data_IF_942778812144
#
_entry.id   IF_942778812144
#
_cell.length_a   1.000
_cell.length_b   1.000
_cell.length_c   1.000
_cell.angle_alpha   90.00
_cell.angle_beta   90.00
_cell.angle_gamma   90.00
#
_symmetry.space_group_name_H-M   'P 1'
#
loop_
_entity.id
_entity.type
_entity.pdbx_description
1 polymer ?
#
# COMPACT_ATOMS: atom_id res chain seq x y z
N UNK A 1 9.68 -15.28 19.61
CA UNK A 1 10.53 -16.25 19.38
C UNK A 1 10.63 -16.71 18.55
N UNK A 2 11.80 -15.66 17.86
CA UNK A 2 12.51 -16.54 16.30
C UNK A 2 12.59 -17.68 16.18
N UNK A 3 12.42 -18.14 15.23
CA UNK A 3 12.89 -19.58 14.15
C UNK A 3 13.98 -19.17 14.73
N UNK A 4 14.80 -20.22 15.24
CA UNK A 4 16.24 -20.73 15.46
C UNK A 4 17.11 -20.89 13.66
N UNK A 5 15.98 -21.91 12.62
CA UNK A 5 16.47 -22.04 11.44
C UNK A 5 15.88 -20.50 10.89
N UNK A 6 15.22 -19.61 10.98
CA UNK A 6 15.38 -18.19 10.47
C UNK A 6 16.37 -17.45 10.62
N UNK A 7 16.63 -17.32 12.05
CA UNK A 7 17.67 -16.41 12.60
C UNK A 7 19.51 -17.54 11.64
N UNK A 8 18.96 -18.67 11.95
CA UNK A 8 20.60 -19.19 11.21
C UNK A 8 20.57 -18.76 9.89
N UNK A 9 19.74 -19.05 8.90
CA UNK A 9 19.76 -19.01 7.28
C UNK A 9 19.95 -17.28 7.32
N UNK A 10 19.13 -16.34 7.99
CA UNK A 10 19.21 -14.71 8.13
C UNK A 10 21.00 -14.58 8.04
N UNK A 11 21.82 -15.20 9.20
CA UNK A 11 23.16 -15.41 9.24
C UNK A 11 23.77 -16.05 8.49
N UNK A 12 23.61 -17.06 7.86
CA UNK A 12 24.46 -18.00 6.95
C UNK A 12 24.38 -16.53 5.52
N UNK A 13 23.26 -16.42 5.44
CA UNK A 13 23.07 -15.57 3.93
C UNK A 13 23.47 -14.26 4.28
N UNK A 14 23.75 -13.44 5.32
CA UNK A 14 24.73 -12.05 5.63
C UNK A 14 26.01 -12.39 5.64
N UNK A 15 26.76 -13.49 6.46
CA UNK A 15 27.88 -13.59 6.30
C UNK A 15 28.80 -14.68 6.18
N UNK A 16 28.20 -15.75 5.35
CA UNK A 16 28.83 -17.26 4.98
C UNK A 16 28.92 -17.03 3.36
N UNK A 17 29.80 -18.14 3.33
CA UNK A 17 29.87 -18.43 1.14
C UNK A 17 28.04 -18.69 0.96
N UNK A 18 27.66 -18.72 -0.13
CA UNK A 18 25.96 -18.99 -0.94
C UNK A 18 26.17 -20.54 -0.98
N UNK A 19 27.46 -21.80 -1.01
CA UNK A 19 27.36 -23.18 -0.37
C UNK A 19 27.17 -23.15 0.64
N UNK A 20 27.64 -22.66 1.62
CA UNK A 20 27.49 -23.05 3.28
C UNK A 20 25.63 -22.89 3.28
N UNK A 21 25.50 -21.92 2.90
CA UNK A 21 23.67 -21.49 2.94
C UNK A 21 23.14 -22.69 2.63
N UNK A 22 23.03 -22.84 0.98
CA UNK A 22 22.64 -24.09 0.30
C UNK A 22 22.80 -25.50 1.06
N UNK A 23 23.66 -25.51 1.51
CA UNK A 23 24.59 -27.02 2.27
C UNK A 23 22.88 -26.91 3.77
N UNK A 24 23.38 -25.61 4.43
CA UNK A 24 22.25 -25.73 5.42
C UNK A 24 20.80 -26.14 5.06
N UNK A 25 20.32 -24.88 3.85
CA UNK A 25 18.83 -25.37 3.97
C UNK A 25 18.18 -26.72 3.39
N UNK A 26 19.56 -27.55 2.30
CA UNK A 26 19.30 -28.71 2.22
C UNK A 26 19.14 -29.77 3.16
N UNK A 27 19.99 -29.44 4.55
CA UNK A 27 19.43 -30.50 5.77
C UNK A 27 18.24 -29.99 6.37
N UNK A 28 17.29 -29.18 5.88
CA UNK A 28 16.09 -29.07 6.78
C UNK A 28 15.03 -29.85 5.60
N UNK A 29 14.10 -30.34 6.91
CA UNK A 29 13.02 -30.82 6.29
C UNK A 29 11.99 -30.28 5.30
N UNK A 30 11.16 -30.38 5.00
CA UNK A 30 10.40 -29.89 4.12
C UNK A 30 9.29 -28.95 4.52
N UNK A 31 8.96 -29.60 6.29
CA UNK A 31 7.90 -28.29 6.92
C UNK A 31 9.13 -27.43 7.67
N UNK A 32 9.98 -27.52 7.89
CA UNK A 32 11.11 -26.83 7.82
C UNK A 32 11.43 -25.21 7.58
N UNK A 33 11.64 -25.83 5.68
CA UNK A 33 11.39 -25.24 4.91
C UNK A 33 10.23 -23.92 4.70
N UNK A 34 8.88 -25.12 4.37
CA UNK A 34 7.51 -24.05 4.93
C UNK A 34 7.58 -22.96 5.87
N UNK A 35 7.76 -23.01 6.96
CA UNK A 35 7.69 -22.18 8.29
C UNK A 35 8.86 -21.26 8.29
N UNK A 36 10.04 -21.73 7.48
CA UNK A 36 11.02 -20.52 7.32
C UNK A 36 10.31 -19.40 6.69
N UNK A 37 9.87 -19.79 5.18
CA UNK A 37 9.60 -19.14 4.03
C UNK A 37 8.16 -18.39 4.62
N UNK A 38 7.24 -19.28 5.43
CA UNK A 38 5.85 -18.35 6.16
C UNK A 38 6.68 -17.30 7.18
N UNK A 39 7.56 -17.69 7.80
CA UNK A 39 8.30 -16.54 8.66
C UNK A 39 8.86 -15.23 8.08
N UNK A 40 9.77 -15.63 7.28
CA UNK A 40 9.85 -14.32 6.03
C UNK A 40 9.27 -13.62 5.66
N UNK A 41 7.87 -14.12 5.20
CA UNK A 41 6.80 -13.47 4.33
C UNK A 41 6.29 -12.89 5.74
N UNK A 42 5.68 -13.48 7.17
CA UNK A 42 5.36 -12.69 7.96
C UNK A 42 6.13 -11.51 8.53
N UNK A 43 7.33 -11.46 8.97
CA UNK A 43 8.34 -10.45 8.77
C UNK A 43 8.38 -9.31 7.71
N UNK A 44 8.71 -9.48 7.10
CA UNK A 44 8.32 -8.72 5.77
C UNK A 44 7.06 -7.99 5.73
N UNK A 45 6.01 -8.49 5.57
CA UNK A 45 4.46 -8.25 5.17
C UNK A 45 4.09 -7.25 6.44
N UNK A 46 4.64 -7.25 7.86
CA UNK A 46 4.44 -6.76 8.82
C UNK A 46 5.58 -5.64 9.54
N UNK A 47 6.46 -5.38 8.71
CA UNK A 47 7.65 -4.35 8.67
C UNK A 47 7.12 -2.58 8.36
N UNK A 48 7.29 -2.30 9.54
CA UNK A 48 6.87 -0.60 9.86
C UNK A 48 7.76 0.39 9.20
N UNK A 49 8.94 -0.20 8.80
CA UNK A 49 9.70 0.72 8.21
C UNK A 49 9.67 0.63 6.91
N UNK A 50 9.29 -0.67 6.04
CA UNK A 50 9.17 -1.07 4.49
C UNK A 50 7.61 -1.49 4.41
N UNK A 51 7.54 -0.40 3.43
CA UNK A 51 6.19 -1.17 2.65
C UNK A 51 6.05 -2.13 1.37
N UNK A 52 7.29 -2.38 0.65
CA UNK A 52 7.32 -2.94 -0.28
C UNK A 52 6.80 -4.22 -0.62
N UNK A 53 6.74 -5.27 0.60
CA UNK A 53 6.01 -6.43 -0.53
C UNK A 53 4.54 -6.10 -0.44
N UNK A 54 4.00 -4.61 0.22
CA UNK A 54 2.20 -5.31 0.38
C UNK A 54 2.54 -3.82 -0.53
N UNK A 55 3.20 -2.50 -1.30
CA UNK A 55 3.47 -2.27 -2.30
C UNK A 55 2.90 -3.31 -3.55
N UNK A 56 4.38 -4.34 -3.59
CA UNK A 56 4.25 -5.00 -4.67
C UNK A 56 2.80 -5.73 -4.90
N UNK A 57 1.87 -6.38 -3.51
CA UNK A 57 1.15 -7.15 -3.45
C UNK A 57 0.01 -6.14 -3.96
N UNK A 58 -0.25 -5.11 -3.82
CA UNK A 58 -1.51 -4.22 -4.64
C UNK A 58 -1.30 -4.07 -5.67
N UNK A 59 0.12 -3.47 -6.15
CA UNK A 59 0.24 -3.15 -7.77
C UNK A 59 -0.17 -4.79 -8.64
N UNK A 60 0.13 -5.97 -8.12
CA UNK A 60 -0.12 -6.90 -8.99
C UNK A 60 -1.68 -7.79 -9.04
N UNK A 61 -1.96 -7.53 -7.57
CA UNK A 61 -3.58 -7.42 -7.69
C UNK A 61 -4.41 -6.71 -8.41
N UNK A 62 -4.23 -5.83 -8.59
CA UNK A 62 -5.13 -4.59 -9.68
C UNK A 62 -4.35 -4.70 -11.15
N UNK A 63 -3.44 -5.47 -11.46
CA UNK A 63 -2.46 -6.09 -12.37
C UNK A 63 -1.70 -4.99 -13.28
N UNK A 64 -1.03 -3.72 -12.48
CA UNK A 64 -0.43 -3.03 -12.41
C UNK A 64 1.29 -3.70 -12.46
N UNK A 65 1.70 -3.48 -13.05
CA UNK A 65 3.45 -3.57 -13.15
C UNK A 65 4.02 -2.86 -12.56
N UNK A 66 5.38 -2.95 -11.84
CA UNK A 66 5.75 -1.91 -10.54
C UNK A 66 7.18 -1.20 -11.39
N UNK A 67 7.34 -0.43 -11.97
CA UNK A 67 8.58 0.92 -11.56
C UNK A 67 9.85 0.71 -11.09
N UNK A 68 11.06 -0.17 -12.19
CA UNK A 68 11.43 -0.39 -11.60
C UNK A 68 12.68 0.80 -11.13
N UNK A 69 12.23 2.34 -11.50
CA UNK A 69 13.06 3.32 -10.58
C UNK A 69 12.25 3.91 -9.83
N UNK A 70 13.41 4.70 -8.95
CA UNK A 70 12.99 4.90 -7.48
C UNK A 70 12.65 6.33 -7.48
N UNK A 71 12.40 7.02 -8.67
CA UNK A 71 11.42 8.40 -8.54
C UNK A 71 10.46 8.29 -9.31
N UNK A 72 9.15 8.51 -9.17
CA UNK A 72 7.88 8.41 -10.01
C UNK A 72 7.36 7.74 -9.38
N UNK A 73 5.93 7.27 -9.99
CA UNK A 73 4.95 6.41 -9.41
C UNK A 73 5.04 4.94 -9.19
N UNK A 74 4.36 4.86 -8.29
CA UNK A 74 4.96 2.98 -7.91
C UNK A 74 4.75 1.97 -9.03
N UNK A 75 3.88 2.03 -10.20
CA UNK A 75 3.30 1.23 -10.93
C UNK A 75 3.28 2.00 -12.32
N UNK A 76 2.69 1.09 -12.89
CA UNK A 76 2.07 1.05 -14.29
C UNK A 76 1.10 0.12 -14.94
N UNK A 77 0.44 0.39 -15.94
CA UNK A 77 0.08 0.01 -16.52
C UNK A 77 -0.46 0.18 -18.24
N UNK A 78 -0.65 -0.68 -19.48
CA UNK A 78 -1.21 -0.18 -20.49
C UNK A 78 -2.17 -0.39 -21.07
N UNK A 79 -3.41 1.11 -21.02
CA UNK A 79 -4.27 0.79 -21.36
C UNK A 79 -4.70 0.44 -22.89
N UNK A 80 -5.03 -0.95 -22.87
CA UNK A 80 -5.23 -1.21 -24.39
C UNK A 80 -6.08 -0.96 -25.39
N UNK A 81 -6.88 0.08 -25.00
CA UNK A 81 -8.02 0.38 -25.72
C UNK A 81 -7.44 1.93 -26.05
N UNK A 82 -6.56 2.64 -25.52
CA UNK A 82 -6.21 4.21 -25.89
C UNK A 82 -4.64 4.07 -25.90
N UNK A 83 -3.90 3.00 -25.97
CA UNK A 83 -3.08 2.66 -26.28
C UNK A 83 -2.07 3.73 -25.81
N UNK A 84 -2.22 3.97 -24.07
CA UNK A 84 -1.48 4.77 -23.00
C UNK A 84 -0.96 4.44 -22.14
N UNK A 85 0.08 4.77 -21.52
CA UNK A 85 0.43 4.23 -19.97
C UNK A 85 -0.23 4.79 -18.95
N UNK A 86 -0.80 3.96 -17.94
CA UNK A 86 -1.18 4.57 -17.11
C UNK A 86 -0.30 4.44 -15.98
N UNK A 87 -0.03 5.57 -15.17
CA UNK A 87 0.29 5.32 -13.97
C UNK A 87 -0.42 5.36 -12.90
N UNK A 88 0.16 4.63 -11.72
CA UNK A 88 -0.34 4.32 -10.03
C UNK A 88 0.58 4.49 -9.08
N UNK A 89 -0.24 5.56 -7.93
CA UNK A 89 0.39 5.71 -6.63
C UNK A 89 -0.53 4.63 -5.62
N UNK A 90 0.56 3.72 -4.43
CA UNK A 90 0.01 2.87 -3.94
C UNK A 90 0.49 3.66 -2.68
N UNK A 91 -0.55 3.08 -1.84
CA UNK A 91 -1.50 3.92 -0.39
C UNK A 91 -1.40 2.74 0.69
N UNK A 92 -0.15 1.91 0.89
CA UNK A 92 -0.42 0.37 1.70
C UNK A 92 -0.73 0.78 3.12
N UNK A 93 -1.42 0.73 3.96
CA UNK A 93 -1.93 0.62 5.10
C UNK A 93 -1.82 -0.95 5.84
N UNK A 94 -1.05 -1.09 6.96
CA UNK A 94 -1.42 -1.73 7.71
C UNK A 94 -1.20 -1.75 8.91
N UNK A 95 -1.64 -2.70 9.86
CA UNK A 95 -2.04 -2.58 11.56
C UNK A 95 -2.30 -3.85 12.09
N UNK A 96 -1.77 -4.25 12.76
CA UNK A 96 -2.02 -5.39 13.99
C UNK A 96 -2.64 -5.11 15.46
N UNK A 97 -2.83 -3.65 15.18
CA UNK A 97 -3.72 -3.42 16.64
C UNK A 97 -5.15 -2.41 16.40
N UNK A 98 -5.97 -3.23 16.92
CA UNK A 98 -7.49 -2.61 16.69
C UNK A 98 -7.76 -1.31 17.13
N UNK A 99 -6.57 -0.94 17.67
CA UNK A 99 -7.00 0.50 18.06
C UNK A 99 -6.67 1.51 17.11
N UNK A 100 -5.60 0.73 16.53
CA UNK A 100 -5.24 1.63 15.15
C UNK A 100 -5.90 1.24 13.98
N UNK A 101 -6.90 2.03 14.01
CA UNK A 101 -7.72 1.10 12.67
C UNK A 101 -7.28 1.56 10.80
N UNK A 102 -7.73 0.66 10.06
CA UNK A 102 -7.83 1.30 8.77
C UNK A 102 -8.56 2.03 8.25
N UNK A 103 -8.11 2.80 7.88
CA UNK A 103 -9.35 4.11 7.24
C UNK A 103 -9.44 4.24 5.64
N UNK A 104 -9.19 3.42 5.39
CA UNK A 104 -8.80 3.73 3.34
C UNK A 104 -7.96 5.22 3.21
N UNK A 105 -7.01 5.16 4.06
CA UNK A 105 -6.30 6.19 3.78
C UNK A 105 -4.80 6.08 3.76
N UNK A 106 -4.46 7.05 3.30
CA UNK A 106 -2.67 7.69 2.79
C UNK A 106 -1.97 8.42 3.06
N UNK A 107 -1.16 8.55 2.60
CA UNK A 107 -0.08 9.94 2.71
C UNK A 107 0.77 10.07 2.00
N UNK A 108 0.89 11.83 0.73
CA UNK A 108 2.12 11.89 0.14
C UNK A 108 3.59 12.64 1.11
N UNK A 109 4.26 11.96 1.17
CA UNK A 109 5.56 12.19 1.85
C UNK A 109 6.50 13.74 1.26
N UNK A 110 6.75 14.21 1.66
CA UNK A 110 8.00 15.43 1.29
C UNK A 110 7.09 15.85 0.08
N UNK A 111 5.95 16.09 0.22
CA UNK A 111 4.54 16.75 -0.87
C UNK A 111 4.79 18.39 -1.35
N UNK A 112 5.19 18.88 -2.16
CA UNK A 112 5.13 20.47 -2.58
C UNK A 112 4.26 21.00 -4.10
N UNK A 113 4.02 21.93 -4.14
CA UNK A 113 3.26 22.66 -5.07
C UNK A 113 3.41 21.88 -6.31
N UNK A 114 4.95 22.05 -6.97
CA UNK A 114 4.95 21.36 -7.88
C UNK A 114 4.82 19.92 -7.77
N UNK A 115 4.69 19.34 -7.06
CA UNK A 115 4.50 17.81 -6.86
C UNK A 115 2.95 17.39 -7.23
N UNK A 116 2.23 18.67 -6.95
CA UNK A 116 0.73 18.82 -6.55
C UNK A 116 0.28 18.67 -8.31
N UNK A 117 1.15 19.90 -8.82
CA UNK A 117 1.03 20.30 -10.07
C UNK A 117 1.06 18.88 -11.02
N UNK A 118 2.36 18.38 -11.00
CA UNK A 118 2.07 17.31 -11.60
C UNK A 118 1.40 15.79 -11.96
N UNK A 119 0.50 15.76 -10.89
CA UNK A 119 -0.07 14.90 -10.19
C UNK A 119 -1.30 15.10 -10.63
N UNK A 120 -1.58 16.04 -10.26
CA UNK A 120 -3.06 16.62 -11.08
C UNK A 120 -3.11 17.02 -12.74
N UNK A 121 -2.16 17.15 -13.69
CA UNK A 121 -1.92 16.82 -14.88
C UNK A 121 -1.79 15.55 -15.32
N UNK A 122 -0.76 14.35 -14.49
CA UNK A 122 -1.33 12.94 -14.88
C UNK A 122 -2.22 12.26 -14.52
N UNK A 123 -2.76 12.86 -13.47
CA UNK A 123 -3.75 12.33 -12.87
C UNK A 123 -3.89 10.84 -12.80
N UNK A 124 -2.99 10.19 -11.75
CA UNK A 124 -2.39 8.69 -12.00
C UNK A 124 -3.30 8.27 -10.70
N UNK A 125 -3.71 7.04 -11.06
CA UNK A 125 -4.41 6.12 -10.33
C UNK A 125 -4.13 5.88 -8.86
N UNK A 126 -4.71 5.72 -8.15
CA UNK A 126 -4.58 5.89 -6.45
C UNK A 126 -4.63 4.25 -6.06
N UNK A 127 -3.77 3.59 -5.77
CA UNK A 127 -4.65 2.52 -5.09
C UNK A 127 -3.82 2.55 -3.26
N UNK A 128 -5.28 2.37 -2.86
CA UNK A 128 -5.41 2.36 -1.22
C UNK A 128 -5.60 0.82 -0.53
N UNK A 129 -4.64 0.18 0.01
CA UNK A 129 -4.34 -1.06 0.48
C UNK A 129 -4.57 -1.37 1.88
N UNK A 130 -5.90 -2.31 2.58
CA UNK A 130 -5.49 -2.40 3.47
C UNK A 130 -4.96 -3.64 4.06
N UNK A 131 -4.15 -4.06 4.71
CA UNK A 131 -3.46 -5.02 5.85
C UNK A 131 -3.68 -5.23 7.10
N UNK A 132 -4.21 -6.11 7.60
CA UNK A 132 -4.30 -6.44 9.25
C UNK A 132 -3.12 -8.23 9.50
N UNK A 133 -2.50 -7.87 10.48
CA UNK A 133 -1.05 -8.29 10.52
C UNK A 133 -0.57 -9.00 9.28
N UNK A 134 -0.26 -8.06 8.26
CA UNK A 134 0.12 -8.20 6.66
C UNK A 134 -0.50 -9.46 5.66
N UNK A 135 -1.77 -9.37 6.18
CA UNK A 135 -2.91 -10.18 5.12
C UNK A 135 -3.79 -8.64 4.59
N UNK A 136 -4.31 -9.17 3.03
CA UNK A 136 -4.92 -8.07 2.57
C UNK A 136 -6.20 -8.21 2.51
N UNK A 137 -6.99 -7.05 2.99
CA UNK A 137 -8.56 -7.00 3.14
C UNK A 137 -9.11 -6.48 2.25
N UNK A 138 -8.45 -5.19 1.71
CA UNK A 138 -9.14 -4.25 0.73
C UNK A 138 -8.24 -4.05 -0.58
N UNK A 139 -9.02 -3.15 -1.41
CA UNK A 139 -8.07 -2.64 -2.19
C UNK A 139 -9.06 -1.53 -3.01
N UNK A 140 -8.83 -0.31 -2.82
CA UNK A 140 -9.52 1.07 -3.51
C UNK A 140 -9.06 1.25 -4.30
N UNK A 141 -9.13 1.67 -5.35
CA UNK A 141 -8.66 2.15 -6.89
C UNK A 141 -9.69 3.28 -7.43
N UNK A 142 -8.91 4.89 -7.47
CA UNK A 142 -9.61 6.00 -8.09
C UNK A 142 -8.81 6.79 -8.22
N UNK A 143 -8.89 7.76 -9.37
CA UNK A 143 -8.24 9.12 -10.09
C UNK A 143 -7.52 10.14 -9.14
N UNK A 144 -6.16 10.29 -9.27
CA UNK A 144 -5.70 11.25 -7.81
C UNK A 144 -6.69 12.12 -8.12
N UNK A 145 -6.98 12.94 -9.15
CA UNK A 145 -8.39 14.09 -8.97
C UNK A 145 -9.11 14.36 -8.14
N UNK A 146 -9.66 12.93 -7.45
CA UNK A 146 -10.47 12.47 -6.51
C UNK A 146 -10.77 13.43 -5.36
N UNK A 147 -9.08 13.37 -5.12
CA UNK A 147 -8.09 14.16 -3.78
C UNK A 147 -7.68 15.82 -3.91
N UNK A 148 -8.01 15.99 -4.69
CA UNK A 148 -8.04 17.58 -5.47
C UNK A 148 -7.82 18.26 -4.26
N UNK A 149 -9.07 18.65 -3.91
CA UNK A 149 -9.51 19.42 -2.61
C UNK A 149 -8.63 19.49 -1.36
N UNK A 150 -8.60 17.89 -1.38
CA UNK A 150 -8.01 17.86 0.13
C UNK A 150 -6.71 18.01 0.10
N UNK A 151 -6.01 17.81 -0.90
CA UNK A 151 -4.62 18.48 -0.71
C UNK A 151 -4.08 19.50 -1.47
N UNK A 152 -5.22 20.40 -1.65
CA UNK A 152 -5.17 21.67 -2.19
C UNK A 152 -5.17 22.39 -0.86
N UNK A 153 -6.12 22.39 -0.29
CA UNK A 153 -6.35 22.71 1.24
C UNK A 153 -5.10 22.15 2.23
N UNK A 154 -4.53 21.11 1.93
CA UNK A 154 -3.27 21.13 3.28
C UNK A 154 -2.21 21.93 2.47
N UNK A 155 -1.99 22.24 1.17
CA UNK A 155 -0.85 22.70 0.75
C UNK A 155 -1.15 24.61 0.95
N UNK A 156 -2.38 24.93 0.69
CA UNK A 156 -2.35 26.69 0.88
C UNK A 156 -2.37 26.59 2.60
N UNK A 157 -2.74 25.83 3.34
CA UNK A 157 -2.01 25.75 4.82
C UNK A 157 -0.84 26.00 5.29
N UNK A 158 -0.10 24.84 4.40
CA UNK A 158 1.43 25.07 4.72
C UNK A 158 1.99 25.93 3.74
N UNK A 159 1.54 26.20 2.85
CA UNK A 159 2.39 27.36 1.99
C UNK A 159 1.76 28.81 1.49
N UNK A 160 0.77 29.45 2.00
CA UNK A 160 0.09 30.66 2.00
C UNK A 160 -0.14 31.13 1.07
N UNK A 161 -0.60 31.83 0.00
CA UNK A 161 -0.36 32.65 -1.19
C UNK A 161 0.65 31.63 -2.26
N UNK A 162 0.99 30.33 -2.26
CA UNK A 162 1.71 29.85 -3.39
C UNK A 162 3.19 30.50 -2.50
N UNK A 163 3.77 30.80 -1.51
CA UNK A 163 5.09 30.89 -1.48
C UNK A 163 5.59 29.59 -0.46
N UNK A 164 6.64 29.26 -0.98
CA UNK A 164 7.13 27.64 -0.42
C UNK A 164 8.78 28.01 -0.42
N UNK A 165 9.62 28.04 0.32
CA UNK A 165 10.92 28.35 -0.02
C UNK A 165 11.74 26.93 -0.13
N UNK A 166 12.50 26.71 -1.21
CA UNK A 166 13.22 26.02 -1.37
C UNK A 166 13.79 24.83 -0.25
N UNK A 167 13.99 23.52 -0.28
CA UNK A 167 13.94 22.58 0.52
C UNK A 167 12.69 22.63 1.51
N UNK A 168 11.93 23.25 1.45
CA UNK A 168 9.98 23.10 1.60
C UNK A 168 9.60 22.19 1.46
N UNK A 169 8.60 21.24 2.42
CA UNK A 169 7.60 20.25 1.80
C UNK A 169 6.59 19.92 3.10
N UNK A 170 5.51 20.22 2.79
CA UNK A 170 4.19 19.37 3.74
C UNK A 170 4.74 17.91 3.80
N UNK A 171 5.32 17.78 5.51
CA UNK A 171 5.23 16.35 5.79
C UNK A 171 4.02 15.90 5.82
N UNK A 172 3.47 14.25 5.17
CA UNK A 172 2.63 13.08 5.50
C UNK A 172 1.47 14.26 4.85
N UNK A 173 1.17 14.90 3.47
CA UNK A 173 -0.19 15.50 3.27
C UNK A 173 -1.38 13.95 3.35
N UNK A 174 -2.26 14.00 4.58
CA UNK A 174 -2.86 12.76 4.59
C UNK A 174 -4.40 12.80 4.02
N UNK A 175 -4.71 11.98 3.51
CA UNK A 175 -5.82 11.29 3.60
C UNK A 175 -6.58 10.47 3.53
N UNK A 176 -8.19 10.10 3.77
CA UNK A 176 -8.83 8.91 4.00
C UNK A 176 -10.05 8.20 3.21
N UNK A 177 -10.87 7.66 3.53
CA UNK A 177 -11.82 7.16 2.80
C UNK A 177 -12.94 8.48 2.67
N UNK A 178 -13.11 8.83 3.44
CA UNK A 178 -13.78 9.61 3.67
C UNK A 178 -13.53 11.63 2.55
N UNK A 179 -12.87 10.95 2.23
CA UNK A 179 -12.03 12.48 1.61
C UNK A 179 -11.98 12.00 -0.09
N UNK A 180 -12.31 10.65 -0.56
CA UNK A 180 -12.54 9.82 -2.24
C UNK A 180 -14.19 9.05 -2.22
N UNK A 181 -14.67 8.78 -0.95
CA UNK A 181 -15.99 7.39 -1.19
C UNK A 181 -16.74 8.15 -2.15
N UNK A 182 -16.95 9.69 -2.37
CA UNK A 182 -18.47 10.20 -3.09
C UNK A 182 -17.89 10.23 -4.59
N UNK A 183 -16.39 9.25 -5.07
CA UNK A 183 -15.74 9.92 -5.95
C UNK A 183 -16.79 9.31 -7.56
N UNK A 184 -16.28 9.62 -8.36
CA UNK A 184 -17.29 8.78 -9.71
C UNK A 184 -16.46 7.42 -9.58
N UNK A 185 -14.91 8.08 -9.98
CA UNK A 185 -13.72 7.04 -10.25
C UNK A 185 -13.61 6.05 -9.58
N UNK A 186 -14.37 6.29 -7.76
CA UNK A 186 -14.24 4.82 -7.11
C UNK A 186 -14.61 3.82 -7.40
N UNK A 187 -13.56 2.78 -7.04
CA UNK A 187 -13.76 1.08 -7.46
C UNK A 187 -13.18 0.72 -6.55
N UNK A 188 -14.17 -0.40 -5.86
CA UNK A 188 -13.30 -1.36 -4.99
C UNK A 188 -12.77 -2.64 -5.54
N UNK A 189 -11.67 -2.69 -5.93
CA UNK A 189 -11.01 -3.88 -6.87
C UNK A 189 -10.96 -4.73 -6.17
N UNK A 190 -10.48 -4.94 -4.98
CA UNK A 190 -10.58 -6.38 -3.91
C UNK A 190 -10.88 -5.85 -2.99
N UNK A 191 -11.62 -7.02 -2.40
CA UNK A 191 -12.33 -7.48 -0.86
C UNK A 191 -11.61 -8.54 -0.68
N UNK A 192 -11.65 -8.55 0.73
CA UNK A 192 -11.65 -10.29 0.65
C UNK A 192 -12.99 -10.97 1.43
N UNK A 193 -13.00 -11.93 1.31
CA UNK A 193 -14.67 -12.64 1.57
C UNK A 193 -14.84 -12.77 2.95
N UNK A 194 -13.98 -12.68 3.59
CA UNK A 194 -13.73 -13.13 5.33
C UNK A 194 -14.06 -11.79 5.94
N UNK A 195 -13.97 -10.67 5.32
CA UNK A 195 -13.56 -9.38 5.87
C UNK A 195 -14.17 -8.92 7.34
N UNK A 196 -15.23 -9.80 7.72
CA UNK A 196 -16.23 -9.42 9.21
C UNK A 196 -15.65 -9.68 10.37
N UNK A 197 -14.30 -11.03 10.11
CA UNK A 197 -13.73 -11.48 10.82
C UNK A 197 -12.67 -10.04 10.98
N UNK A 198 -12.14 -9.38 10.65
CA UNK A 198 -11.58 -7.95 10.76
C UNK A 198 -11.93 -7.15 11.37
N UNK A 199 -13.38 -6.98 11.44
CA UNK A 199 -14.11 -6.00 11.83
C UNK A 199 -13.53 -4.33 12.60
N UNK A 200 -13.07 -5.64 13.57
CA UNK A 200 -12.08 -5.04 14.63
C UNK A 200 -11.21 -3.88 14.42
N UNK A 201 -10.68 -4.01 13.62
CA UNK A 201 -9.46 -3.42 12.77
C UNK A 201 -9.97 -2.35 11.65
N UNK A 202 -11.15 -2.63 11.27
CA UNK A 202 -11.80 -1.60 10.59
C UNK A 202 -12.33 -0.58 10.45
N UNK A 203 -12.17 0.84 10.19
CA UNK A 203 -12.65 1.99 10.53
C UNK A 203 -14.54 2.19 10.32
N UNK A 204 -15.46 2.59 11.56
CA UNK A 204 -16.71 2.71 11.14
C UNK A 204 -17.07 2.99 9.38
N UNK A 205 -16.41 3.81 8.58
CA UNK A 205 -16.84 4.30 7.17
C UNK A 205 -16.71 3.06 6.94
N UNK A 206 -15.73 2.64 6.77
CA UNK A 206 -15.16 1.27 6.22
C UNK A 206 -16.11 0.04 6.04
N UNK A 207 -16.44 -0.26 7.36
CA UNK A 207 -17.08 -1.15 7.72
C UNK A 207 -18.71 -0.58 7.17
N UNK A 208 -18.93 0.37 6.92
CA UNK A 208 -20.65 0.68 6.48
C UNK A 208 -20.55 0.61 4.97
N UNK A 209 -19.58 1.18 4.33
CA UNK A 209 -19.39 0.74 3.22
C UNK A 209 -19.83 -0.40 2.54
N UNK A 210 -18.79 -1.51 2.83
CA UNK A 210 -18.57 -2.80 2.91
C UNK A 210 -19.79 -3.66 3.28
N UNK A 211 -20.79 -3.06 4.14
CA UNK A 211 -22.21 -3.71 4.40
C UNK A 211 -23.13 -3.65 3.42
N UNK A 212 -22.99 -1.95 2.84
CA UNK A 212 -23.66 -1.85 1.85
C UNK A 212 -23.33 -1.97 0.28
N UNK A 213 -22.29 -2.66 0.21
CA UNK A 213 -22.20 -3.24 -1.00
C UNK A 213 -22.92 -4.85 -1.23
N UNK A 214 -23.18 -5.17 -0.22
CA UNK A 214 -24.39 -6.81 0.37
C UNK A 214 -25.29 -6.93 -0.36
N UNK A 215 -25.79 -5.53 -0.11
CA UNK A 215 -27.03 -5.13 -0.48
C UNK A 215 -27.13 -4.94 -2.25
N UNK A 216 -26.51 -5.32 -2.79
CA UNK A 216 -26.36 -4.77 -4.10
C UNK A 216 -26.27 -6.43 -5.10
N UNK A 217 -25.67 -7.66 -4.50
CA UNK A 217 -25.37 -9.59 -4.85
C UNK A 217 -26.64 -9.54 -4.84
N UNK A 218 -27.98 -9.00 -4.15
CA UNK A 218 -29.20 -10.02 -4.82
C UNK A 218 -29.13 -10.00 -6.33
#
# INVERSE_FOLDING_TARGET
>A
MTNPNLRKTIELYSTRSSEELVQFLNGLSKPSLIALCIDLLTLYFNDKNSSRLRELTTLWMCGFQPNSEKLGYNGYRMDVDAGRRVDCEVKPQNTDDPRKKLNGGGSFNDYTLERFGRDLENNPIILVSGFVGGKLIYIFEFKFECLKEKLRGLLERRFPEGQRREGEYLRSAGFSFRDYKDCPSLKLAYLRDDWHSFKDYLSRDLTKYFEGLKKWKV
#
